data_IF_535477381927
#
_entry.id   IF_535477381927
#
_cell.length_a   1.000
_cell.length_b   1.000
_cell.length_c   1.000
_cell.angle_alpha   90.00
_cell.angle_beta   90.00
_cell.angle_gamma   90.00
#
_symmetry.space_group_name_H-M   'P 1'
#
loop_
_entity.id
_entity.type
_entity.pdbx_description
1 polymer ?
#
# COMPACT_ATOMS: atom_id res chain seq x y z
N UNK A 1 -10.82 -3.22 -24.19
CA UNK A 1 -9.68 -1.51 -23.61
C UNK A 1 -10.01 -1.06 -22.61
N UNK A 2 -11.17 -1.25 -21.72
CA UNK A 2 -11.34 -0.43 -20.66
C UNK A 2 -10.72 -1.26 -19.47
N UNK A 3 -10.28 -2.66 -19.60
CA UNK A 3 -9.39 -2.95 -18.44
C UNK A 3 -7.69 -2.46 -18.66
N UNK A 4 -7.35 -2.40 -19.76
CA UNK A 4 -5.84 -2.04 -20.24
C UNK A 4 -5.75 -0.37 -19.56
N UNK A 5 -7.51 0.80 -19.85
CA UNK A 5 -7.03 1.64 -19.38
C UNK A 5 -7.19 1.69 -17.57
N UNK A 6 -7.81 0.76 -17.11
CA UNK A 6 -7.87 0.64 -15.52
C UNK A 6 -6.53 0.18 -14.92
N UNK A 7 -6.08 -0.61 -15.87
CA UNK A 7 -4.51 -0.89 -15.10
C UNK A 7 -3.99 0.35 -15.39
N UNK A 8 -3.85 1.24 -16.61
CA UNK A 8 -2.90 2.23 -16.44
C UNK A 8 -3.24 3.20 -16.00
N UNK A 9 -4.59 3.09 -15.17
CA UNK A 9 -5.20 4.67 -14.18
C UNK A 9 -4.35 3.94 -12.38
N UNK A 10 -4.45 2.45 -12.66
CA UNK A 10 -3.71 1.60 -10.90
C UNK A 10 -2.37 2.18 -11.39
N UNK A 11 -1.63 2.36 -11.99
CA UNK A 11 -0.30 2.18 -12.59
C UNK A 11 0.29 3.74 -12.23
N UNK A 12 -0.50 4.79 -13.17
CA UNK A 12 -0.03 6.22 -12.71
C UNK A 12 -0.66 6.54 -11.40
N UNK A 13 -1.76 5.70 -10.52
CA UNK A 13 -1.53 6.39 -9.19
C UNK A 13 -0.36 5.95 -8.51
N UNK A 14 0.09 4.71 -9.12
CA UNK A 14 1.81 4.47 -8.28
C UNK A 14 2.30 5.19 -8.50
N UNK A 15 2.94 5.22 -9.38
CA UNK A 15 3.73 6.49 -10.16
C UNK A 15 3.61 7.83 -9.57
N UNK A 16 2.36 8.39 -8.99
CA UNK A 16 2.14 9.31 -8.55
C UNK A 16 2.61 9.81 -7.20
N UNK A 17 1.95 8.59 -6.52
CA UNK A 17 2.39 8.56 -4.59
C UNK A 17 3.70 8.11 -4.44
N UNK A 18 4.34 7.27 -5.52
CA UNK A 18 6.46 7.58 -5.47
C UNK A 18 6.80 8.77 -5.97
N UNK A 19 6.10 9.50 -7.16
CA UNK A 19 6.77 10.80 -6.95
C UNK A 19 6.70 12.30 -5.99
N UNK A 20 5.62 11.90 -5.35
CA UNK A 20 5.23 13.15 -4.31
C UNK A 20 5.35 12.66 -3.12
N UNK A 21 5.83 11.38 -2.76
CA UNK A 21 5.97 10.97 -1.42
C UNK A 21 7.94 10.90 -1.30
N UNK A 22 8.24 10.22 -2.15
CA UNK A 22 9.68 9.73 -2.12
C UNK A 22 10.34 10.71 -2.79
N UNK A 23 9.96 11.49 -3.92
CA UNK A 23 11.02 12.44 -4.65
C UNK A 23 10.37 13.87 -4.25
N UNK A 24 9.07 14.08 -3.94
CA UNK A 24 8.68 15.50 -3.77
C UNK A 24 8.50 16.33 -4.84
N UNK A 25 8.23 15.88 -6.06
CA UNK A 25 8.54 16.41 -7.31
C UNK A 25 7.07 17.12 -7.50
N UNK A 26 6.50 16.51 -6.83
CA UNK A 26 4.82 16.74 -7.10
C UNK A 26 4.37 18.01 -6.81
N UNK A 27 4.85 18.21 -5.80
CA UNK A 27 4.76 20.21 -5.03
C UNK A 27 5.62 20.94 -5.68
N UNK A 28 6.90 20.60 -5.67
CA UNK A 28 7.74 21.11 -6.69
C UNK A 28 7.33 22.20 -7.98
N UNK A 29 6.74 21.28 -8.73
CA UNK A 29 6.06 21.01 -9.95
C UNK A 29 4.43 22.32 -9.98
N UNK A 30 3.96 21.96 -8.97
CA UNK A 30 2.64 22.76 -8.69
C UNK A 30 2.02 23.65 -8.02
N UNK A 31 3.11 24.04 -7.41
CA UNK A 31 2.81 24.82 -6.29
C UNK A 31 4.54 26.15 -5.86
N UNK A 32 4.42 26.77 -6.31
CA UNK A 32 5.67 27.85 -6.80
C UNK A 32 6.15 28.28 -5.10
N UNK A 33 7.45 27.46 -4.76
CA UNK A 33 8.18 27.93 -3.48
C UNK A 33 7.70 26.94 -2.89
N UNK A 34 7.14 25.38 -2.83
CA UNK A 34 7.34 24.94 -1.92
C UNK A 34 8.14 23.51 -2.03
N UNK A 35 9.53 23.75 -2.82
CA UNK A 35 10.61 22.92 -2.97
C UNK A 35 9.94 21.24 -3.36
N UNK A 36 11.14 20.59 -2.44
CA UNK A 36 11.39 19.09 -2.30
C UNK A 36 10.34 18.81 -1.43
N UNK A 37 9.19 19.68 -0.91
CA UNK A 37 8.46 19.26 -0.30
C UNK A 37 7.31 18.01 -0.74
N UNK A 38 6.55 17.35 0.10
CA UNK A 38 5.19 16.32 -0.69
C UNK A 38 3.70 17.34 -0.14
N UNK A 39 2.84 16.65 -0.54
CA UNK A 39 1.58 17.23 -0.56
C UNK A 39 1.07 15.87 0.23
N UNK A 40 0.69 16.77 1.38
CA UNK A 40 -0.01 15.95 2.12
C UNK A 40 -1.73 15.34 1.80
N UNK A 41 -1.63 14.57 0.72
CA UNK A 41 -2.87 14.35 0.48
C UNK A 41 -4.03 13.85 1.19
N UNK A 42 -4.18 13.71 2.72
CA UNK A 42 -5.26 13.92 3.94
C UNK A 42 -5.91 15.62 4.06
N UNK A 43 -4.60 16.36 4.12
CA UNK A 43 -4.55 17.75 4.18
C UNK A 43 -5.53 18.09 3.07
N UNK A 44 -5.03 18.23 1.79
CA UNK A 44 -6.13 18.63 0.74
C UNK A 44 -6.99 18.34 0.46
N UNK A 45 -7.68 17.41 1.70
CA UNK A 45 -9.55 17.61 1.88
C UNK A 45 -10.11 18.47 2.55
N UNK A 46 -9.23 19.47 2.89
CA UNK A 46 -9.26 20.14 4.18
C UNK A 46 -9.62 21.47 2.84
N UNK A 47 -11.06 22.66 2.89
CA UNK A 47 -10.93 23.91 1.79
C UNK A 47 -9.99 24.94 1.78
N UNK A 48 -9.30 25.07 3.11
CA UNK A 48 -7.84 25.98 3.23
C UNK A 48 -6.74 25.59 2.16
N UNK A 49 -6.57 23.90 1.72
CA UNK A 49 -5.63 23.35 0.76
C UNK A 49 -5.98 24.14 -0.47
N UNK A 50 -5.94 25.08 -0.73
CA UNK A 50 -5.76 25.43 -2.16
C UNK A 50 -4.60 26.20 -2.51
N UNK A 51 -3.91 25.87 -4.00
CA UNK A 51 -3.00 26.26 -4.61
C UNK A 51 -2.52 27.98 -4.28
N UNK A 52 -3.32 28.81 -4.78
CA UNK A 52 -3.60 30.21 -4.02
C UNK A 52 -3.04 30.40 -2.30
N UNK A 53 -3.35 29.49 -1.89
CA UNK A 53 -3.87 30.06 -0.73
C UNK A 53 -1.98 29.28 0.00
N UNK A 54 -1.73 28.08 -0.08
CA UNK A 54 -0.31 27.54 -0.09
C UNK A 54 0.92 28.16 -0.36
N UNK A 55 0.50 28.96 -1.72
CA UNK A 55 1.94 30.27 -2.29
C UNK A 55 1.89 31.33 -1.45
N UNK A 56 0.54 31.55 -1.25
CA UNK A 56 0.36 32.49 0.32
C UNK A 56 1.21 32.39 1.38
N UNK A 57 0.67 31.90 2.47
CA UNK A 57 1.23 30.51 3.20
C UNK A 57 2.40 30.49 3.13
N UNK A 58 3.28 30.14 2.03
CA UNK A 58 4.64 29.57 1.28
C UNK A 58 5.43 31.25 2.07
N UNK A 59 5.23 32.48 1.44
CA UNK A 59 5.47 33.71 1.59
C UNK A 59 5.49 34.74 2.47
N UNK A 60 4.73 33.79 3.11
CA UNK A 60 4.28 34.57 4.99
C UNK A 60 5.36 33.77 5.83
N UNK A 61 5.07 32.18 5.52
CA UNK A 61 5.79 31.37 6.84
C UNK A 61 6.89 30.78 6.15
N UNK A 62 6.81 30.89 4.95
CA UNK A 62 8.29 29.69 4.68
C UNK A 62 7.92 28.13 4.16
N UNK A 63 6.76 28.10 4.44
CA UNK A 63 5.78 26.76 4.66
C UNK A 63 4.54 26.72 4.46
N UNK A 64 4.04 25.86 3.99
CA UNK A 64 2.40 25.84 4.04
C UNK A 64 2.08 24.71 4.99
N UNK A 65 0.50 24.70 5.66
CA UNK A 65 0.01 23.47 6.75
C UNK A 65 -0.43 22.05 5.82
N UNK A 66 -0.31 22.25 4.47
CA UNK A 66 -0.55 20.85 3.12
C UNK A 66 0.56 20.33 3.30
N UNK A 67 1.54 21.13 2.86
CA UNK A 67 2.97 20.52 2.69
C UNK A 67 3.56 19.79 3.76
N UNK A 68 4.32 18.21 3.55
CA UNK A 68 4.65 17.98 4.50
C UNK A 68 6.24 17.60 4.32
N UNK A 69 7.22 16.51 4.87
CA UNK A 69 8.46 16.62 4.44
C UNK A 69 8.55 15.18 3.94
N UNK A 70 9.25 15.25 2.70
CA UNK A 70 9.93 14.11 1.87
C UNK A 70 10.01 12.99 2.42
N UNK A 71 9.72 11.70 1.93
CA UNK A 71 10.25 10.82 2.59
C UNK A 71 9.45 10.45 3.55
N UNK A 72 8.47 11.29 4.22
CA UNK A 72 7.33 10.77 5.22
C UNK A 72 5.97 10.10 4.56
N UNK A 73 5.51 8.50 4.97
CA UNK A 73 4.73 8.47 4.14
C UNK A 73 3.44 8.71 5.31
N UNK A 74 2.59 9.20 4.70
CA UNK A 74 1.01 9.92 5.13
C UNK A 74 0.05 8.17 5.48
N UNK A 75 -0.83 7.86 6.17
CA UNK A 75 -1.73 6.89 6.06
C UNK A 75 -2.37 7.13 4.50
N UNK A 76 -3.06 8.27 4.01
CA UNK A 76 -3.73 8.19 2.44
C UNK A 76 -2.67 7.87 1.43
N UNK A 77 -1.16 8.43 1.75
CA UNK A 77 -0.45 7.78 0.13
C UNK A 77 -0.74 6.19 0.89
N UNK A 78 -0.47 5.76 1.83
CA UNK A 78 -0.38 4.06 1.90
C UNK A 78 -1.54 3.49 0.90
N UNK A 79 -2.90 3.96 1.80
CA UNK A 79 -3.85 3.64 1.24
C UNK A 79 -3.91 3.89 -0.69
N UNK A 80 -3.32 5.07 -0.59
CA UNK A 80 -3.30 5.39 -2.26
C UNK A 80 -2.66 4.31 -3.11
N UNK A 81 -1.43 3.90 -2.35
CA UNK A 81 -0.49 2.91 -3.33
C UNK A 81 -1.37 1.79 -3.15
N UNK A 82 -1.87 1.36 -2.28
CA UNK A 82 -2.03 -0.27 -2.01
C UNK A 82 -3.54 -0.31 -3.03
N UNK A 83 -4.20 0.61 -2.79
CA UNK A 83 -5.38 1.02 -4.18
C UNK A 83 -4.85 1.01 -5.11
N UNK A 84 -3.87 1.36 -5.75
CA UNK A 84 -3.18 1.42 -7.40
C UNK A 84 -2.78 -0.14 -7.31
N UNK A 85 -2.01 -0.62 -6.61
CA UNK A 85 -1.61 -2.25 -6.37
C UNK A 85 -2.98 -3.01 -6.77
N UNK A 86 -4.30 -3.05 -6.26
CA UNK A 86 -5.11 -3.76 -6.33
C UNK A 86 -5.60 -3.36 -7.78
N UNK A 87 -5.68 -1.95 -8.00
CA UNK A 87 -6.32 -2.07 -9.97
C UNK A 87 -5.48 -2.95 -10.51
N UNK A 88 -4.23 -2.89 -10.59
CA UNK A 88 -3.35 -2.86 -11.31
C UNK A 88 -3.26 -4.53 -11.55
N UNK A 89 -3.65 -5.42 -10.12
CA UNK A 89 -3.22 -6.87 -10.16
C UNK A 89 -4.98 -7.30 -10.37
N UNK A 90 -5.87 -6.34 -9.64
CA UNK A 90 -7.65 -6.99 -10.13
C UNK A 90 -7.18 -6.96 -12.45
N UNK A 91 -6.73 -5.88 -12.45
CA UNK A 91 -6.39 -5.68 -14.34
C UNK A 91 -5.97 -6.63 -14.33
N UNK A 92 -5.08 -7.50 -13.91
CA UNK A 92 -4.26 -8.24 -14.82
C UNK A 92 -4.24 -9.80 -14.21
N UNK A 93 -4.99 -9.80 -12.49
CA UNK A 93 -5.02 -11.23 -12.46
C UNK A 93 -6.55 -11.74 -12.93
N UNK A 94 -6.77 -12.46 -13.99
CA UNK A 94 -8.16 -13.27 -14.06
C UNK A 94 -7.46 -14.94 -13.07
N UNK A 95 -8.70 -15.01 -12.64
CA UNK A 95 -8.44 -16.55 -12.47
C UNK A 95 -8.72 -16.71 -13.61
N UNK A 96 -8.15 -18.10 -13.81
CA UNK A 96 -7.79 -18.95 -14.96
C UNK A 96 -8.93 -19.53 -15.17
N UNK A 97 -9.49 -19.22 -16.51
CA UNK A 97 -10.68 -19.67 -17.02
C UNK A 97 -10.66 -21.29 -17.46
N UNK A 98 -9.57 -21.75 -17.13
CA UNK A 98 -9.20 -23.38 -17.26
C UNK A 98 -9.32 -23.46 -16.01
N UNK A 99 -10.00 -24.68 -16.19
CA UNK A 99 -10.83 -25.31 -14.99
C UNK A 99 -9.15 -26.28 -14.15
N UNK A 100 -8.23 -26.72 -15.13
CA UNK A 100 -7.48 -27.56 -14.65
C UNK A 100 -6.20 -26.18 -13.80
N UNK A 101 -6.42 -25.32 -14.18
CA UNK A 101 -5.42 -24.32 -13.87
C UNK A 101 -6.00 -23.15 -12.43
N UNK A 102 -7.40 -22.76 -12.70
CA UNK A 102 -8.18 -23.06 -11.53
C UNK A 102 -7.60 -23.82 -10.22
N UNK A 103 -7.98 -25.07 -10.57
CA UNK A 103 -7.69 -25.81 -9.76
C UNK A 103 -6.03 -26.26 -8.75
N UNK A 104 -5.19 -25.82 -9.78
CA UNK A 104 -3.62 -25.96 -9.54
C UNK A 104 -3.76 -24.74 -8.15
N UNK A 105 -4.07 -23.43 -9.18
CA UNK A 105 -4.11 -22.31 -8.02
C UNK A 105 -4.88 -22.12 -7.11
N UNK A 106 -5.86 -22.50 -6.93
CA UNK A 106 -6.61 -23.04 -5.55
C UNK A 106 -5.78 -23.58 -4.37
N UNK A 107 -5.37 -24.86 -5.28
CA UNK A 107 -4.10 -25.91 -3.74
C UNK A 107 -3.14 -24.88 -3.74
N UNK A 108 -2.32 -24.50 -4.67
CA UNK A 108 -1.01 -23.17 -4.09
C UNK A 108 -1.34 -21.98 -3.34
N UNK A 109 -2.69 -21.38 -3.39
CA UNK A 109 -3.44 -20.19 -2.08
C UNK A 109 -3.58 -21.03 -0.97
N UNK A 110 -4.63 -21.98 -1.18
CA UNK A 110 -4.34 -22.95 0.32
C UNK A 110 -3.19 -23.50 1.02
N UNK A 111 -2.79 -23.94 0.29
CA UNK A 111 -0.90 -23.99 0.78
C UNK A 111 -0.48 -23.20 1.08
N UNK A 112 -0.11 -22.57 1.02
CA UNK A 112 -0.01 -20.95 1.40
C UNK A 112 -0.33 -20.44 2.16
N UNK A 113 -1.90 -20.38 1.91
CA UNK A 113 -2.93 -20.07 3.39
C UNK A 113 -2.69 -20.58 4.75
N UNK A 114 -2.60 -22.01 4.72
CA UNK A 114 -2.18 -22.94 5.53
C UNK A 114 -0.73 -22.66 6.35
N UNK A 115 0.36 -22.37 5.36
CA UNK A 115 1.91 -21.89 5.59
C UNK A 115 1.57 -20.84 6.47
N UNK A 116 0.92 -19.68 6.08
CA UNK A 116 1.13 -18.34 6.56
C UNK A 116 0.08 -18.07 7.70
N UNK A 117 -0.89 -19.03 7.77
CA UNK A 117 -1.57 -18.86 9.44
C UNK A 117 -1.31 -19.91 10.20
N UNK A 118 -0.32 -20.90 9.59
CA UNK A 118 0.99 -21.87 10.85
C UNK A 118 2.13 -20.94 11.48
N UNK A 119 1.96 -20.33 10.53
CA UNK A 119 3.50 -19.06 10.65
C UNK A 119 2.98 -18.26 11.91
N UNK A 120 2.14 -17.53 11.71
CA UNK A 120 1.30 -16.64 12.75
C UNK A 120 1.08 -17.58 14.09
N UNK A 121 0.40 -18.66 13.96
CA UNK A 121 0.70 -19.42 15.02
C UNK A 121 1.84 -19.68 16.03
N UNK A 122 2.48 -20.16 15.20
CA UNK A 122 4.08 -20.87 15.45
C UNK A 122 4.92 -19.42 16.17
N UNK A 123 4.43 -18.45 15.89
CA UNK A 123 5.12 -17.41 16.74
C UNK A 123 4.40 -16.60 17.51
N UNK A 124 3.22 -17.07 17.73
CA UNK A 124 3.21 -16.69 19.20
C UNK A 124 3.16 -17.72 20.10
N UNK A 125 3.28 -19.09 19.43
CA UNK A 125 3.80 -19.85 20.56
C UNK A 125 5.53 -19.95 20.86
N UNK A 126 6.59 -18.34 19.81
CA UNK A 126 7.74 -18.46 19.69
C UNK A 126 8.47 -19.84 19.58
N UNK A 127 7.65 -20.38 18.58
CA UNK A 127 8.77 -21.75 17.76
C UNK A 127 9.30 -21.70 16.71
N UNK A 128 9.11 -20.24 16.15
CA UNK A 128 10.16 -20.13 15.54
C UNK A 128 11.56 -19.47 15.78
N UNK A 129 12.57 -19.66 14.63
CA UNK A 129 13.78 -19.29 14.97
C UNK A 129 13.66 -17.57 14.94
N UNK A 130 15.28 -17.10 15.44
CA UNK A 130 14.81 -16.00 15.63
C UNK A 130 14.71 -14.77 14.71
N UNK A 131 15.15 -15.56 12.99
CA UNK A 131 15.32 -14.64 12.04
C UNK A 131 13.79 -15.00 11.19
N UNK A 132 12.92 -15.69 11.41
CA UNK A 132 11.77 -15.67 11.24
C UNK A 132 11.00 -15.29 12.29
N UNK A 133 10.18 -14.92 13.34
CA UNK A 133 9.88 -14.01 14.40
C UNK A 133 9.15 -12.68 13.47
N UNK A 134 8.51 -11.99 13.96
CA UNK A 134 7.44 -10.84 13.77
C UNK A 134 8.43 -10.10 14.17
N UNK A 135 9.17 -9.90 15.25
CA UNK A 135 10.06 -8.74 15.53
C UNK A 135 11.39 -8.52 14.58
N UNK A 136 11.73 -9.99 13.86
CA UNK A 136 12.48 -9.87 12.92
C UNK A 136 12.37 -8.52 11.97
N UNK A 137 10.80 -9.66 11.01
CA UNK A 137 10.07 -9.31 9.93
C UNK A 137 9.45 -7.75 10.38
N UNK A 138 9.19 -6.95 11.46
CA UNK A 138 8.93 -5.59 11.53
C UNK A 138 9.96 -5.07 11.58
N UNK A 139 11.67 -5.12 11.76
CA UNK A 139 12.88 -4.61 11.60
C UNK A 139 13.46 -4.44 10.18
N UNK A 140 12.96 -5.28 9.66
CA UNK A 140 13.19 -5.54 8.03
C UNK A 140 12.04 -4.73 7.14
N UNK A 141 10.77 -4.01 7.83
CA UNK A 141 10.06 -3.72 6.80
C UNK A 141 10.09 -1.91 7.42
N UNK A 142 10.58 -1.18 6.54
CA UNK A 142 10.99 0.22 7.01
C UNK A 142 9.58 1.35 7.24
N UNK A 143 8.50 0.42 7.43
CA UNK A 143 7.49 1.05 8.43
C UNK A 143 7.64 0.81 9.87
N UNK A 144 6.69 1.89 10.62
CA UNK A 144 6.45 1.47 12.02
C UNK A 144 5.57 0.34 12.23
N UNK A 145 5.49 -0.78 11.68
CA UNK A 145 4.81 -2.09 12.12
C UNK A 145 5.35 -2.58 13.34
N UNK A 146 4.35 -2.56 14.77
CA UNK A 146 4.18 -3.59 15.71
C UNK A 146 4.42 -4.99 14.90
N UNK A 147 5.18 -5.89 16.14
CA UNK A 147 5.42 -7.33 15.55
C UNK A 147 3.96 -7.85 16.10
N UNK A 148 3.04 -7.28 16.94
CA UNK A 148 1.88 -7.57 16.76
C UNK A 148 1.12 -7.61 15.21
N UNK A 149 1.59 -6.52 14.65
CA UNK A 149 0.58 -6.31 13.45
C UNK A 149 0.68 -7.00 12.16
N UNK A 150 2.37 -7.18 11.87
CA UNK A 150 2.81 -8.12 11.34
C UNK A 150 2.16 -9.66 11.61
N UNK A 151 1.89 -10.31 12.58
CA UNK A 151 1.61 -11.36 13.13
C UNK A 151 0.38 -11.58 12.78
N UNK A 152 -0.95 -10.31 13.00
CA UNK A 152 -1.94 -10.41 12.79
C UNK A 152 -2.58 -10.32 10.87
N UNK A 153 -1.90 -9.45 10.61
CA UNK A 153 -1.30 -9.47 8.67
C UNK A 153 -1.15 -10.97 8.33
N UNK A 154 -0.21 -12.08 8.82
CA UNK A 154 -0.23 -12.95 8.54
C UNK A 154 -1.45 -14.04 8.55
N UNK A 155 -1.75 -14.39 9.47
CA UNK A 155 -2.78 -14.73 10.25
C UNK A 155 -4.33 -14.48 9.23
N UNK A 156 -4.62 -12.60 8.92
CA UNK A 156 -5.62 -12.59 8.20
C UNK A 156 -5.48 -13.43 6.85
N UNK A 157 -4.21 -12.96 6.02
CA UNK A 157 -3.63 -13.39 4.80
C UNK A 157 -3.99 -15.08 4.85
N UNK A 158 -3.58 -15.49 5.61
CA UNK A 158 -3.57 -16.67 5.53
C UNK A 158 -4.94 -17.50 5.79
N UNK A 159 -5.83 -16.88 6.46
CA UNK A 159 -7.04 -17.20 6.56
C UNK A 159 -8.63 -16.89 5.12
N UNK A 160 -7.64 -15.63 4.56
CA UNK A 160 -8.82 -15.13 3.43
C UNK A 160 -7.97 -16.41 2.38
N UNK A 161 -6.66 -16.54 2.36
CA UNK A 161 -6.41 -17.81 1.26
C UNK A 161 -6.53 -18.76 1.33
N UNK A 162 -7.45 -19.27 2.81
CA UNK A 162 -8.11 -20.71 3.03
C UNK A 162 -9.38 -20.85 2.56
N UNK A 163 -9.57 -19.85 2.37
CA UNK A 163 -11.68 -20.13 2.98
C UNK A 163 -12.20 -20.03 1.12
N UNK A 164 -11.26 -19.73 0.04
CA UNK A 164 -11.42 -19.80 -0.96
C UNK A 164 -12.70 -18.63 -1.84
N UNK A 165 -12.97 -19.13 -2.99
CA UNK A 165 -13.82 -18.02 -3.74
C UNK A 165 -15.06 -18.89 -3.18
N UNK A 166 -16.09 -18.06 -3.17
CA UNK A 166 -17.45 -18.43 -2.17
C UNK A 166 -18.46 -19.00 -3.41
N UNK A 167 -18.04 -18.69 -4.71
CA UNK A 167 -19.18 -18.91 -6.31
C UNK A 167 -18.55 -20.20 -6.52
N UNK A 168 -19.45 -21.39 -6.30
CA UNK A 168 -19.40 -22.98 -7.31
C UNK A 168 -19.58 -22.20 -8.95
N UNK A 169 -19.07 -22.70 -9.56
CA UNK A 169 -18.82 -22.59 -11.47
C UNK A 169 -20.37 -23.65 -11.29
#
# INVERSE_FOLDING_TARGET
MLRKLIGLLGLATIAFVIANVHFGIVAENVVEGAGSSRLDVLRLADPGCTIPEMEKEIQETGTAFCLSEKGTWGTADILLLFWGILIVTAGRFRMPSDPRLAKRMRRVMFISGVVLFGLAILDRLQWLPTSANSESIADVIPLPFDPWMVQILFAVFGALLIRGPKYEL
#
